data_IF_588277669920
#
_entry.id   IF_588277669920
#
_cell.length_a   1.000
_cell.length_b   1.000
_cell.length_c   1.000
_cell.angle_alpha   90.00
_cell.angle_beta   90.00
_cell.angle_gamma   90.00
#
_symmetry.space_group_name_H-M   'P 1'
#
loop_
_entity.id
_entity.type
_entity.pdbx_description
1 polymer ?
#
# COMPACT_ATOMS: atom_id res chain seq x y z
N UNK A 1 1.92 16.52 9.41
CA UNK A 1 2.49 14.99 8.70
C UNK A 1 2.81 15.43 7.70
N UNK A 2 4.49 14.72 8.05
CA UNK A 2 5.19 15.12 6.63
C UNK A 2 4.73 14.15 5.62
N UNK A 3 3.70 14.16 4.46
CA UNK A 3 3.94 12.61 3.35
C UNK A 3 4.67 12.96 2.75
N UNK A 4 5.47 12.03 2.69
CA UNK A 4 6.73 11.48 1.82
C UNK A 4 6.26 10.82 0.89
N UNK A 5 6.34 11.53 -0.64
CA UNK A 5 5.98 11.07 -2.05
C UNK A 5 7.32 10.84 -2.76
N UNK A 6 7.16 9.64 -3.03
CA UNK A 6 8.61 9.40 -3.79
C UNK A 6 8.14 9.05 -5.33
N UNK A 7 8.92 9.02 -5.77
CA UNK A 7 8.50 8.67 -7.17
C UNK A 7 10.04 7.85 -7.54
N UNK A 8 10.34 6.35 -8.12
CA UNK A 8 11.21 5.66 -9.00
C UNK A 8 10.80 5.28 -10.12
N UNK A 9 11.92 5.26 -10.56
CA UNK A 9 12.32 4.69 -12.37
C UNK A 9 12.13 3.48 -12.24
N UNK A 10 11.84 2.56 -14.00
CA UNK A 10 12.18 1.13 -14.13
C UNK A 10 12.86 0.62 -12.76
N UNK A 11 12.27 -0.32 -12.63
CA UNK A 11 12.57 -1.35 -11.86
C UNK A 11 13.67 -2.30 -12.48
N UNK A 12 15.04 -2.14 -12.34
CA UNK A 12 16.02 -2.35 -12.39
C UNK A 12 16.38 -3.74 -11.07
N UNK A 13 17.14 -4.30 -10.89
CA UNK A 13 17.71 -4.89 -9.91
C UNK A 13 18.34 -3.74 -9.15
N UNK A 14 17.68 -3.72 -7.62
CA UNK A 14 17.96 -2.84 -7.00
C UNK A 14 17.44 -1.72 -6.62
N UNK A 15 16.20 -1.96 -7.08
CA UNK A 15 15.40 -0.60 -7.63
C UNK A 15 15.01 -0.54 -5.86
N UNK A 16 14.52 -1.37 -5.09
CA UNK A 16 14.22 -1.50 -3.83
C UNK A 16 15.16 -0.61 -2.71
N UNK A 17 16.34 -0.18 -3.18
CA UNK A 17 17.31 0.20 -2.72
C UNK A 17 16.88 1.92 -2.43
N UNK A 18 15.95 2.81 -3.08
CA UNK A 18 15.35 3.75 -3.05
C UNK A 18 14.44 4.09 -2.18
N UNK A 19 13.69 3.03 -1.68
CA UNK A 19 12.33 2.73 -0.92
C UNK A 19 12.96 1.95 0.18
N UNK A 20 14.28 1.32 0.26
CA UNK A 20 14.65 0.45 1.43
C UNK A 20 14.13 1.08 2.67
N UNK A 21 14.24 2.45 2.95
CA UNK A 21 14.66 2.61 4.05
C UNK A 21 13.08 3.17 4.56
N UNK A 22 12.30 3.62 3.32
CA UNK A 22 10.93 3.59 3.76
C UNK A 22 10.44 2.28 4.44
N UNK A 23 10.75 1.07 3.59
CA UNK A 23 9.62 0.00 3.45
C UNK A 23 10.39 -0.53 5.24
N UNK A 24 11.87 -0.35 5.64
CA UNK A 24 12.11 -1.43 7.09
C UNK A 24 11.84 0.26 8.06
N UNK A 25 11.07 0.95 7.65
CA UNK A 25 10.73 2.17 8.86
C UNK A 25 9.60 1.69 9.40
N UNK A 26 8.52 0.35 9.12
CA UNK A 26 7.93 -0.26 10.05
C UNK A 26 6.23 0.85 9.35
N UNK A 27 6.71 1.33 8.85
CA UNK A 27 5.35 2.36 8.14
C UNK A 27 4.65 1.54 7.15
N UNK A 28 2.94 1.88 7.31
CA UNK A 28 2.73 1.24 5.83
C UNK A 28 2.82 1.72 4.56
N UNK A 29 3.29 1.36 3.44
CA UNK A 29 3.36 1.66 2.17
C UNK A 29 2.53 1.23 0.85
N UNK A 30 1.87 2.60 0.22
CA UNK A 30 1.41 2.13 -0.90
C UNK A 30 2.00 2.68 -2.14
N UNK A 31 2.40 1.92 -3.26
CA UNK A 31 2.70 1.15 -4.19
C UNK A 31 1.81 2.06 -5.14
N UNK A 32 1.94 3.14 -6.42
CA UNK A 32 1.37 3.61 -6.93
C UNK A 32 1.70 3.63 -8.81
N UNK A 33 1.15 3.33 -9.46
CA UNK A 33 1.65 2.92 -10.84
C UNK A 33 0.83 2.64 -12.38
N UNK A 34 0.93 2.78 -13.26
CA UNK A 34 0.50 2.68 -14.50
C UNK A 34 0.62 0.63 -14.44
N UNK A 35 0.08 0.45 -15.21
CA UNK A 35 0.23 -1.51 -15.44
C UNK A 35 1.27 -1.55 -16.18
N UNK A 36 2.01 -2.42 -15.64
CA UNK A 36 3.77 -3.12 -16.26
C UNK A 36 4.99 -2.19 -15.94
N UNK A 37 4.30 -1.19 -15.12
CA UNK A 37 5.62 -0.19 -14.16
C UNK A 37 6.56 -1.11 -13.72
N UNK A 38 6.55 -2.15 -12.92
CA UNK A 38 7.05 -3.37 -12.26
C UNK A 38 6.63 -3.20 -11.07
N UNK A 39 5.28 -2.86 -10.46
CA UNK A 39 4.40 -2.94 -9.17
C UNK A 39 4.73 -4.42 -8.28
N UNK A 40 4.64 -5.44 -9.27
CA UNK A 40 4.09 -7.37 -8.31
C UNK A 40 6.03 -7.09 -8.29
N UNK A 41 7.13 -6.93 -9.47
CA UNK A 41 8.38 -7.41 -9.17
C UNK A 41 8.84 -6.43 -8.00
N UNK A 42 8.53 -5.30 -7.57
CA UNK A 42 8.43 -4.35 -6.24
C UNK A 42 8.63 -5.25 -5.10
N UNK A 43 7.23 -5.34 -5.51
CA UNK A 43 6.26 -6.06 -3.85
C UNK A 43 7.06 -7.39 -3.54
N UNK A 44 7.55 -8.30 -4.97
CA UNK A 44 8.02 -9.72 -4.55
C UNK A 44 9.62 -9.37 -3.36
N UNK A 45 10.59 -8.61 -4.47
CA UNK A 45 11.66 -7.92 -3.89
C UNK A 45 11.41 -7.50 -2.31
N UNK A 46 10.67 -6.65 -2.29
CA UNK A 46 10.08 -6.40 -1.09
C UNK A 46 10.01 -7.24 0.32
N UNK A 47 9.07 -8.53 -0.61
CA UNK A 47 9.07 -9.61 0.71
C UNK A 47 10.17 -10.29 0.78
N UNK A 48 10.86 -10.03 0.09
CA UNK A 48 12.31 -11.01 -0.11
C UNK A 48 13.40 -10.22 1.22
N UNK A 49 13.38 -9.13 0.60
CA UNK A 49 13.98 -8.03 2.14
C UNK A 49 13.15 -8.03 3.06
N UNK A 50 12.16 -7.76 3.34
CA UNK A 50 11.56 -8.19 4.59
C UNK A 50 11.91 -9.34 5.29
N UNK A 51 11.70 -10.35 5.13
CA UNK A 51 11.82 -11.69 5.69
C UNK A 51 13.27 -12.61 5.48
N UNK A 52 13.86 -11.98 4.92
CA UNK A 52 15.69 -12.16 4.59
C UNK A 52 16.41 -11.85 5.36
N UNK A 53 16.10 -10.47 5.06
CA UNK A 53 17.39 -9.26 5.93
C UNK A 53 16.54 -9.01 7.18
N UNK A 54 15.56 -8.34 6.87
CA UNK A 54 14.68 -7.92 8.42
C UNK A 54 14.42 -9.22 9.44
N UNK A 55 14.40 -10.21 8.79
CA UNK A 55 13.71 -11.67 9.52
C UNK A 55 12.15 -11.02 10.20
N UNK A 56 11.70 -10.48 9.51
CA UNK A 56 10.20 -10.39 9.91
C UNK A 56 9.31 -11.56 9.34
N UNK A 57 8.15 -11.89 10.23
CA UNK A 57 7.10 -12.53 9.34
C UNK A 57 6.04 -11.76 8.47
N UNK A 58 6.28 -12.24 7.04
CA UNK A 58 5.48 -11.70 6.21
C UNK A 58 4.94 -12.52 5.97
N UNK A 59 3.67 -12.36 5.55
CA UNK A 59 2.40 -12.46 4.72
C UNK A 59 2.10 -11.75 3.58
N UNK A 60 2.35 -12.92 2.50
CA UNK A 60 1.71 -12.32 1.21
C UNK A 60 -0.08 -12.94 0.79
N UNK A 61 -0.92 -11.48 0.47
CA UNK A 61 -2.49 -12.22 0.14
C UNK A 61 -2.27 -11.76 -1.00
N UNK A 62 -1.95 -13.08 -2.38
CA UNK A 62 -1.85 -12.80 -3.41
C UNK A 62 -3.20 -13.75 -4.31
N UNK A 63 -3.44 -12.47 -4.93
CA UNK A 63 -5.07 -12.59 -5.54
C UNK A 63 -4.80 -13.20 -7.27
N UNK A 64 -3.56 -12.64 -7.74
CA UNK A 64 -3.72 -12.84 -9.17
C UNK A 64 -2.22 -13.65 -9.54
N UNK A 65 -1.44 -14.48 -8.52
CA UNK A 65 -0.39 -15.31 -8.21
C UNK A 65 0.22 -14.71 -8.70
N UNK A 66 0.95 -13.32 -8.70
CA UNK A 66 1.74 -12.77 -9.72
C UNK A 66 3.06 -12.19 -8.75
N UNK A 67 2.72 -12.22 -7.35
CA UNK A 67 3.97 -12.19 -6.18
C UNK A 67 4.60 -13.12 -6.46
N UNK A 68 4.32 -14.42 -5.68
CA UNK A 68 4.88 -15.78 -5.30
C UNK A 68 4.31 -17.20 -6.31
N UNK A 69 3.62 -16.51 -7.47
CA UNK A 69 3.49 -17.80 -8.22
C UNK A 69 2.39 -18.57 -8.30
N UNK A 70 1.67 -19.17 -8.88
CA UNK A 70 0.51 -20.24 -8.97
C UNK A 70 0.82 -21.75 -8.67
N UNK A 71 2.10 -21.85 -8.46
CA UNK A 71 2.85 -23.34 -8.37
C UNK A 71 2.27 -23.34 -6.89
N UNK A 72 2.37 -24.84 -6.61
CA UNK A 72 2.36 -25.44 -5.34
C UNK A 72 3.40 -24.92 -4.17
N UNK A 73 4.52 -24.45 -5.11
CA UNK A 73 5.43 -24.08 -3.80
C UNK A 73 6.01 -22.58 -4.38
N UNK A 74 6.06 -21.76 -3.67
CA UNK A 74 5.82 -20.32 -3.49
C UNK A 74 7.60 -19.98 -4.47
N UNK A 75 7.69 -18.83 -5.23
CA UNK A 75 8.37 -18.65 -6.28
C UNK A 75 9.50 -18.04 -4.98
N UNK A 76 11.32 -18.76 -5.39
CA UNK A 76 12.18 -18.37 -4.29
C UNK A 76 12.45 -16.84 -4.23
N UNK A 77 11.66 -16.12 -4.87
CA UNK A 77 11.75 -14.55 -5.10
C UNK A 77 11.25 -13.78 -4.16
N UNK A 78 10.41 -14.34 -3.26
CA UNK A 78 9.51 -14.09 -2.29
C UNK A 78 10.40 -14.27 -0.35
N UNK A 79 11.36 -15.00 -0.46
CA UNK A 79 12.11 -15.52 0.49
C UNK A 79 11.51 -16.15 1.01
N UNK A 80 11.57 -15.95 2.69
CA UNK A 80 10.93 -16.99 4.06
C UNK A 80 9.61 -16.67 3.78
N UNK A 81 8.89 -15.64 3.15
CA UNK A 81 7.43 -15.09 2.95
C UNK A 81 6.63 -16.13 2.77
N UNK A 82 5.46 -15.96 3.82
CA UNK A 82 4.18 -17.25 3.29
C UNK A 82 3.55 -16.69 2.37
N UNK A 83 2.84 -17.35 1.59
CA UNK A 83 1.75 -17.15 0.44
C UNK A 83 0.56 -17.13 1.18
N UNK A 84 -0.25 -16.71 0.58
CA UNK A 84 -1.81 -16.86 0.99
C UNK A 84 -2.35 -16.63 -0.48
N UNK A 85 -3.01 -17.67 -1.11
CA UNK A 85 -4.01 -17.46 -2.16
C UNK A 85 -5.64 -17.03 -2.37
N UNK A 86 -5.73 -16.49 -2.72
CA UNK A 86 -6.97 -15.94 -2.78
C UNK A 86 -8.10 -16.66 -4.05
N UNK A 87 -8.82 -17.68 -3.32
CA UNK A 87 -9.73 -18.21 -4.52
C UNK A 87 -10.49 -17.84 -5.77
N UNK A 88 -11.10 -16.28 -4.64
CA UNK A 88 -11.55 -14.96 -5.81
C UNK A 88 -11.49 -14.06 -5.20
N UNK A 89 -11.60 -13.14 -6.34
CA UNK A 89 -10.95 -11.57 -5.94
C UNK A 89 -11.75 -10.84 -4.93
N UNK A 90 -13.30 -11.61 -5.04
CA UNK A 90 -14.23 -11.01 -3.65
C UNK A 90 -14.16 -11.81 -2.36
N UNK A 91 -13.02 -12.47 -2.35
CA UNK A 91 -12.75 -13.54 -0.92
C UNK A 91 -11.32 -12.22 -0.54
N UNK A 92 -10.62 -11.23 -1.14
CA UNK A 92 -9.32 -11.00 -0.40
C UNK A 92 -9.36 -10.24 0.46
N UNK A 93 -10.50 -9.49 1.16
CA UNK A 93 -10.18 -9.05 2.38
C UNK A 93 -10.75 -9.81 3.47
N UNK A 94 -11.58 -10.81 3.46
CA UNK A 94 -11.50 -11.68 4.06
C UNK A 94 -10.20 -12.59 4.52
N UNK A 95 -9.45 -13.14 3.05
CA UNK A 95 -8.23 -13.53 3.70
C UNK A 95 -7.01 -12.95 4.00
N UNK A 96 -7.16 -11.70 4.11
CA UNK A 96 -6.47 -10.31 4.82
C UNK A 96 -6.73 -10.37 5.72
N UNK A 97 -7.88 -10.38 6.53
CA UNK A 97 -7.95 -10.53 7.88
C UNK A 97 -7.69 -11.99 8.89
N UNK A 98 -8.08 -12.79 7.90
CA UNK A 98 -7.46 -14.52 8.37
C UNK A 98 -5.60 -14.76 8.15
N UNK A 99 -5.40 -13.76 7.78
CA UNK A 99 -4.32 -14.00 7.57
C UNK A 99 -3.52 -13.40 9.10
N UNK A 100 -3.93 -12.17 9.44
CA UNK A 100 -3.93 -11.52 10.57
C UNK A 100 -4.31 -12.39 12.10
N UNK A 101 -5.20 -13.36 11.97
CA UNK A 101 -5.51 -14.13 12.84
C UNK A 101 -5.09 -15.34 13.23
N UNK A 102 -4.61 -16.38 12.22
CA UNK A 102 -4.09 -17.10 11.98
C UNK A 102 -2.86 -17.43 11.92
N UNK A 103 -1.87 -16.48 11.48
CA UNK A 103 -0.53 -16.17 11.46
C UNK A 103 0.28 -14.89 11.92
N UNK A 104 -0.29 -13.95 12.94
CA UNK A 104 0.41 -12.73 13.35
C UNK A 104 1.50 -12.27 12.94
N UNK A 105 1.17 -11.72 11.46
CA UNK A 105 2.50 -11.40 10.71
C UNK A 105 2.81 -10.08 11.19
N UNK A 106 4.11 -9.57 10.93
CA UNK A 106 4.14 -8.53 11.18
C UNK A 106 4.40 -7.69 10.24
N UNK A 107 4.32 -8.19 8.67
CA UNK A 107 4.23 -7.55 7.66
C UNK A 107 2.78 -8.62 6.59
N UNK A 108 2.02 -7.60 6.28
CA UNK A 108 0.94 -8.03 4.68
C UNK A 108 1.54 -7.32 3.59
N UNK A 109 1.91 -8.17 2.91
CA UNK A 109 1.77 -8.03 1.01
C UNK A 109 0.34 -7.88 0.46
N UNK A 110 0.32 -7.43 0.43
CA UNK A 110 -1.32 -7.20 -0.81
C UNK A 110 -1.03 -7.02 -1.93
N UNK A 111 -1.56 -7.99 -3.11
CA UNK A 111 -0.92 -7.80 -4.56
C UNK A 111 -2.02 -6.63 -5.26
N UNK A 112 -3.45 -6.01 -4.92
CA UNK A 112 -3.77 -5.43 -5.65
C UNK A 112 -5.36 -4.48 -4.70
N UNK A 113 -5.50 -3.71 -4.42
CA UNK A 113 -6.48 -2.98 -3.89
C UNK A 113 -7.06 -2.36 -4.31
N UNK A 114 -8.92 -2.82 -4.32
CA UNK A 114 -9.59 -1.81 -5.73
C UNK A 114 -11.35 -1.76 -4.68
N UNK A 115 -11.00 -2.09 -3.78
CA UNK A 115 -12.68 -2.90 -3.25
C UNK A 115 -12.62 -1.73 -1.53
N UNK A 116 -13.81 -1.38 -1.34
CA UNK A 116 -13.94 -0.48 -0.21
C UNK A 116 -14.05 -1.63 0.81
N UNK A 117 -14.37 -3.11 0.94
CA UNK A 117 -13.85 -3.64 1.55
C UNK A 117 -12.71 -4.31 2.38
N UNK A 118 -11.78 -4.26 1.11
CA UNK A 118 -10.15 -4.58 1.23
C UNK A 118 -9.65 -3.16 1.55
N UNK A 119 -10.12 -1.94 1.93
CA UNK A 119 -9.70 -0.41 2.45
C UNK A 119 -10.17 -0.35 3.99
N UNK A 120 -11.61 -1.29 4.05
CA UNK A 120 -11.94 -1.37 5.75
C UNK A 120 -10.91 -2.78 6.32
N UNK A 121 -10.63 -3.44 5.52
CA UNK A 121 -9.73 -4.51 6.48
C UNK A 121 -8.63 -3.89 6.55
N UNK A 122 -7.69 -3.25 5.26
CA UNK A 122 -6.34 -2.84 5.64
C UNK A 122 -6.58 -1.75 6.92
N UNK A 123 -7.52 -0.96 6.78
CA UNK A 123 -7.66 0.21 8.06
C UNK A 123 -7.39 -0.75 9.56
N UNK A 124 -8.53 -1.80 9.49
CA UNK A 124 -8.31 -2.93 10.81
C UNK A 124 -7.49 -3.71 11.24
N UNK A 125 -6.29 -3.86 9.88
CA UNK A 125 -5.06 -4.35 10.28
C UNK A 125 -4.44 -3.59 10.69
N UNK A 126 -3.83 -2.45 9.75
CA UNK A 126 -2.82 -1.68 10.56
C UNK A 126 -3.54 -0.42 12.09
N UNK A 127 -4.51 -0.83 12.49
CA UNK A 127 -5.17 -0.14 13.68
C UNK A 127 -4.53 -1.28 14.59
N UNK A 128 -4.20 -2.94 14.17
CA UNK A 128 -3.91 -3.38 14.86
C UNK A 128 -2.04 -3.85 15.32
N UNK A 129 -1.50 -2.77 14.44
CA UNK A 129 0.13 -2.56 14.47
C UNK A 129 0.84 -3.46 13.38
N UNK A 130 0.18 -3.71 12.44
CA UNK A 130 0.41 -4.72 11.55
C UNK A 130 0.99 -3.63 10.24
N UNK A 131 2.24 -3.87 9.85
CA UNK A 131 2.33 -3.00 8.60
C UNK A 131 1.85 -3.82 7.44
N UNK A 132 1.12 -2.42 6.67
CA UNK A 132 1.03 -3.32 5.55
C UNK A 132 1.76 -2.70 4.35
N UNK A 133 2.29 -3.05 3.12
CA UNK A 133 2.82 -2.78 1.80
C UNK A 133 2.10 -3.58 0.83
N UNK A 134 1.38 -2.12 0.03
CA UNK A 134 0.15 -2.71 -1.16
C UNK A 134 0.42 -1.95 -2.38
N UNK A 135 -0.05 -2.58 -3.21
CA UNK A 135 -0.36 -1.84 -4.97
C UNK A 135 -2.26 -1.55 -4.67
N UNK A 136 -2.20 -0.16 -5.12
CA UNK A 136 -3.37 0.14 -6.05
C UNK A 136 -3.80 0.15 -7.23
N UNK A 137 -5.14 0.32 -7.65
CA UNK A 137 -5.69 0.52 -9.13
C UNK A 137 -5.59 2.00 -9.16
N UNK A 138 -4.71 2.88 -9.10
CA UNK A 138 -4.21 3.99 -8.84
C UNK A 138 -2.97 4.54 -10.03
N UNK A 139 -2.87 5.34 -10.76
CA UNK A 139 -1.48 5.51 -11.20
C UNK A 139 -0.32 6.66 -10.57
N UNK A 140 -1.17 7.39 -9.42
CA UNK A 140 -0.96 8.20 -8.87
C UNK A 140 -1.62 8.98 -7.93
N UNK A 141 -0.91 9.78 -6.68
CA UNK A 141 -2.00 9.60 -5.32
C UNK A 141 -3.13 10.78 -6.17
N UNK A 142 -3.28 11.44 -6.88
CA UNK A 142 -4.75 12.45 -7.18
C UNK A 142 -5.31 11.47 -7.64
N UNK A 143 -5.17 10.49 -7.82
CA UNK A 143 -6.23 9.51 -8.42
C UNK A 143 -7.03 8.64 -7.08
N UNK A 144 -6.22 8.20 -6.39
CA UNK A 144 -6.33 8.26 -5.00
C UNK A 144 -7.16 8.66 -4.17
N UNK A 145 -6.87 10.07 -4.31
CA UNK A 145 -7.52 10.70 -2.85
C UNK A 145 -8.87 11.25 -3.89
N UNK A 146 -9.11 10.84 -5.49
CA UNK A 146 -10.43 11.33 -5.88
C UNK A 146 -11.13 10.19 -6.49
N UNK A 147 -10.54 9.04 -5.57
CA UNK A 147 -11.38 7.80 -6.03
C UNK A 147 -11.90 7.30 -4.47
N UNK A 148 -13.56 7.67 -4.39
CA UNK A 148 -14.50 7.56 -2.96
C UNK A 148 -13.48 6.17 -2.49
N UNK A 149 -13.63 5.14 -3.10
CA UNK A 149 -13.07 3.87 -2.60
C UNK A 149 -12.27 3.30 -1.76
N UNK A 150 -10.61 4.15 -2.44
CA UNK A 150 -9.45 4.09 -2.17
C UNK A 150 -8.97 5.63 -1.34
N UNK A 151 -9.68 6.64 -1.43
CA UNK A 151 -9.80 7.92 -0.72
C UNK A 151 -9.16 7.42 0.65
N UNK A 152 -9.87 6.32 1.46
CA UNK A 152 -9.89 5.80 2.64
C UNK A 152 -8.63 5.82 3.36
N UNK A 153 -8.20 4.98 2.42
CA UNK A 153 -6.28 4.18 1.97
C UNK A 153 -5.29 5.03 2.95
N UNK A 154 -5.69 6.78 2.34
CA UNK A 154 -4.80 7.97 2.10
C UNK A 154 -5.28 8.72 3.64
N UNK A 155 -6.60 8.48 4.36
CA UNK A 155 -7.15 9.24 5.57
C UNK A 155 -8.58 10.03 5.13
N UNK A 156 -9.25 9.69 3.99
CA UNK A 156 -10.34 10.16 3.35
C UNK A 156 -10.18 11.41 3.18
N UNK A 157 -10.98 12.47 2.46
CA UNK A 157 -11.32 13.77 2.76
C UNK A 157 -12.88 14.12 3.12
N UNK A 158 -12.92 15.10 4.17
CA UNK A 158 -14.44 15.91 4.43
C UNK A 158 -14.22 17.16 3.96
N UNK A 159 -15.19 17.84 4.20
CA UNK A 159 -15.78 19.22 3.83
C UNK A 159 -15.95 19.48 5.29
N UNK A 160 -15.22 20.47 5.88
CA UNK A 160 -15.93 21.29 7.20
C UNK A 160 -15.71 22.30 6.96
N UNK A 161 -16.95 23.30 7.47
CA UNK A 161 -17.84 24.33 7.46
C UNK A 161 -17.03 24.96 9.17
N UNK A 162 -15.88 25.76 8.58
CA UNK A 162 -15.24 26.62 9.93
C UNK A 162 -16.65 27.83 10.06
N UNK A 163 -16.91 28.13 11.73
CA UNK A 163 -17.09 29.35 12.08
C UNK A 163 -16.49 30.63 11.66
N UNK A 164 -17.23 31.83 11.64
CA UNK A 164 -16.83 32.48 11.11
C UNK A 164 -15.69 33.32 11.86
N UNK A 165 -15.06 33.27 12.98
CA UNK A 165 -13.92 33.73 13.37
C UNK A 165 -12.72 33.10 13.39
N UNK A 166 -13.12 31.32 12.96
CA UNK A 166 -11.76 30.23 12.74
C UNK A 166 -11.42 30.65 11.11
N UNK A 167 -12.44 31.14 10.04
CA UNK A 167 -12.50 31.40 9.05
C UNK A 167 -11.59 32.76 8.47
N UNK A 168 -11.66 33.72 9.38
CA UNK A 168 -11.32 34.82 9.19
C UNK A 168 -9.69 34.76 10.20
N UNK A 169 -9.24 33.93 11.20
CA UNK A 169 -7.89 33.59 11.84
C UNK A 169 -7.38 32.78 10.70
N UNK A 170 -7.86 31.80 9.74
CA UNK A 170 -6.91 31.19 8.50
C UNK A 170 -6.69 31.63 7.81
N UNK A 171 -7.74 32.88 7.33
CA UNK A 171 -7.54 33.66 6.13
C UNK A 171 -8.05 33.04 4.72
N UNK A 172 -9.04 31.96 4.99
CA UNK A 172 -9.13 31.06 4.08
C UNK A 172 -10.89 31.09 3.79
N UNK A 173 -11.33 30.42 3.02
CA UNK A 173 -13.25 30.17 2.40
C UNK A 173 -13.65 29.62 4.26
N UNK A 174 -15.00 29.73 4.48
CA UNK A 174 -15.83 29.33 5.25
C UNK A 174 -15.85 27.76 5.04
N UNK A 175 -15.86 27.26 4.02
CA UNK A 175 -15.62 25.80 3.46
C UNK A 175 -13.91 24.96 3.35
N UNK A 176 -13.63 24.14 4.03
CA UNK A 176 -12.33 23.58 3.53
C UNK A 176 -12.37 22.31 3.42
N UNK A 177 -11.37 21.15 2.73
CA UNK A 177 -11.44 20.31 2.75
C UNK A 177 -10.18 19.70 4.11
N UNK A 178 -10.46 18.91 4.95
CA UNK A 178 -9.72 18.31 5.74
C UNK A 178 -9.58 16.46 6.14
N UNK A 179 -8.63 16.48 6.15
CA UNK A 179 -8.49 14.62 6.27
C UNK A 179 -9.49 14.86 7.15
N UNK A 180 -10.09 13.02 7.06
CA UNK A 180 -11.53 12.23 7.57
C UNK A 180 -10.76 11.59 8.72
N UNK A 181 -9.97 11.34 8.92
CA UNK A 181 -9.12 10.35 9.84
C UNK A 181 -7.09 9.67 9.37
N UNK A 182 -6.54 9.37 10.31
CA UNK A 182 -5.74 9.01 9.92
C UNK A 182 -5.39 8.32 9.09
N UNK A 183 -4.31 8.21 8.22
CA UNK A 183 -4.14 7.10 6.65
C UNK A 183 -3.65 6.22 7.06
N UNK A 184 -4.28 5.03 6.53
CA UNK A 184 -4.05 3.61 6.58
C UNK A 184 -2.62 3.58 6.13
N UNK A 185 -2.46 3.99 5.23
CA UNK A 185 -1.03 3.95 4.30
C UNK A 185 0.02 5.23 4.58
N UNK A 186 1.33 5.62 5.50
CA UNK A 186 1.51 6.89 5.31
C UNK A 186 2.42 7.19 4.37
N UNK A 187 2.99 6.13 3.80
CA UNK A 187 3.46 6.05 2.75
C UNK A 187 2.96 6.09 1.33
N UNK A 188 3.33 7.21 0.12
CA UNK A 188 2.96 6.48 -0.84
C UNK A 188 4.37 7.01 -1.62
N UNK A 189 4.10 5.89 -2.73
CA UNK A 189 5.55 5.85 -4.11
C UNK A 189 4.56 5.62 -4.88
N UNK A 190 5.12 6.41 -5.66
CA UNK A 190 4.32 6.54 -7.38
C UNK A 190 5.77 6.24 -8.09
N UNK A 191 5.36 5.23 -9.03
CA UNK A 191 6.32 4.14 -10.12
C UNK A 191 5.77 5.34 -11.28
N UNK A 192 7.13 5.71 -11.50
CA UNK A 192 6.61 5.94 -13.14
C UNK A 192 8.10 5.55 -14.35
N UNK A 193 7.91 5.12 -15.72
CA UNK A 193 8.53 4.91 -16.37
C UNK A 193 9.43 5.77 -16.89
N UNK A 194 10.82 5.90 -16.50
CA UNK A 194 11.29 7.33 -17.09
C UNK A 194 11.88 6.67 -18.26
N UNK A 195 11.72 7.12 -19.92
CA UNK A 195 11.75 6.97 -20.97
C UNK A 195 12.77 7.82 -21.25
N UNK A 196 14.45 7.47 -21.01
CA UNK A 196 15.60 7.89 -21.62
C UNK A 196 15.32 7.68 -23.09
N UNK A 197 14.98 8.75 -23.93
CA UNK A 197 15.15 9.14 -24.80
C UNK A 197 16.70 9.07 -25.35
N UNK A 198 17.58 8.59 -25.90
CA UNK A 198 18.87 8.32 -26.85
C UNK A 198 19.02 9.56 -27.63
#
# INVERSE_FOLDING_TARGET
IRDRTCRVGRAIEGTIKNIEDLVLSGESVLLLGKPGVGKTTMLREVARVLSLNANKRVVIVDTSNEIAGDGDIPHNAIGNSRRMQVPATSMQHQIMIEAVENHMPEVIIIDEMSTEHESLAARTIAERGVQLIATAHANNLENVLTNPTLSDLVGGTQTVTLGDIEAKKRKTQKTILERKHEPTFSIVVELSLIHISE
#
